data_IF_003825535214
#
_entry.id   IF_003825535214
#
_cell.length_a   1.000
_cell.length_b   1.000
_cell.length_c   1.000
_cell.angle_alpha   90.00
_cell.angle_beta   90.00
_cell.angle_gamma   90.00
#
_symmetry.space_group_name_H-M   'P 1'
#
loop_
_entity.id
_entity.type
_entity.pdbx_description
1 polymer ?
#
# COMPACT_ATOMS: atom_id res chain seq x y z
N UNK A 1 -16.68 -7.99 -10.05
CA UNK A 1 -15.38 -8.68 -10.22
C UNK A 1 -13.94 -7.47 -10.18
N UNK A 2 -12.76 -7.62 -9.48
CA UNK A 2 -11.26 -6.63 -9.64
C UNK A 2 -11.56 -5.46 -8.67
N UNK A 3 -12.73 -6.11 -7.60
CA UNK A 3 -12.22 -4.47 -6.47
C UNK A 3 -11.25 -3.67 -6.54
N UNK A 4 -11.31 -2.55 -6.30
CA UNK A 4 -9.62 -1.99 -6.64
C UNK A 4 -9.13 -1.67 -8.02
N UNK A 5 -9.39 -2.60 -8.51
CA UNK A 5 -8.68 -2.62 -10.01
C UNK A 5 -9.76 -2.29 -10.67
N UNK A 6 -11.47 -2.18 -10.76
CA UNK A 6 -12.05 -1.47 -11.80
C UNK A 6 -12.18 -0.43 -10.93
N UNK A 7 -12.54 1.14 -11.89
CA UNK A 7 -13.25 1.96 -11.07
C UNK A 7 -14.42 1.90 -10.97
N UNK A 8 -15.17 2.94 -10.43
CA UNK A 8 -16.45 3.38 -10.06
C UNK A 8 -17.07 4.38 -11.35
N UNK A 9 -18.03 4.71 -10.74
CA UNK A 9 -19.02 5.45 -11.42
C UNK A 9 -18.08 6.51 -11.13
N UNK A 10 -17.53 7.33 -11.68
CA UNK A 10 -17.64 9.18 -11.26
C UNK A 10 -18.30 10.10 -10.66
N UNK A 11 -19.51 9.65 -11.50
CA UNK A 11 -21.07 11.13 -11.08
C UNK A 11 -21.26 10.06 -9.54
N UNK A 12 -21.12 9.30 -9.13
CA UNK A 12 -21.85 8.33 -7.85
C UNK A 12 -20.36 9.06 -7.11
N UNK A 13 -18.95 8.67 -7.34
CA UNK A 13 -17.88 8.59 -6.53
C UNK A 13 -18.09 10.12 -6.27
N UNK A 14 -18.75 11.37 -6.85
CA UNK A 14 -18.70 12.72 -6.71
C UNK A 14 -19.83 12.98 -5.91
N UNK A 15 -20.82 12.35 -5.85
CA UNK A 15 -21.81 12.51 -5.19
C UNK A 15 -21.52 11.54 -3.64
N UNK A 16 -21.16 10.67 -3.81
CA UNK A 16 -20.38 10.26 -2.35
C UNK A 16 -19.43 11.10 -1.58
N UNK A 17 -18.36 11.95 -1.83
CA UNK A 17 -17.86 12.33 -2.00
C UNK A 17 -17.88 13.64 -0.91
N UNK A 18 -18.78 14.64 -1.80
CA UNK A 18 -20.18 15.21 -1.05
C UNK A 18 -20.64 15.22 0.03
N UNK A 19 -21.48 13.90 0.12
CA UNK A 19 -22.09 13.66 0.96
C UNK A 19 -21.32 13.09 2.44
N UNK A 20 -19.79 12.75 2.36
CA UNK A 20 -19.09 12.23 3.40
C UNK A 20 -17.98 13.89 3.63
N UNK A 21 -17.99 14.60 3.15
CA UNK A 21 -17.33 15.78 3.37
C UNK A 21 -18.55 16.70 4.33
N UNK A 22 -19.91 16.73 3.65
CA UNK A 22 -20.52 17.16 4.53
C UNK A 22 -21.26 16.45 5.82
N UNK A 23 -20.11 15.42 6.13
CA UNK A 23 -20.92 15.09 7.50
C UNK A 23 -21.87 13.62 7.37
N UNK A 24 -22.64 13.34 6.15
CA UNK A 24 -23.89 12.81 6.75
C UNK A 24 -23.58 11.20 6.58
N UNK A 25 -24.42 10.79 7.26
CA UNK A 25 -24.81 9.19 7.42
C UNK A 25 -25.13 8.52 6.52
N UNK A 26 -23.92 7.65 5.98
CA UNK A 26 -24.29 7.02 4.63
C UNK A 26 -24.56 5.78 4.74
N UNK A 27 -25.83 5.68 4.37
CA UNK A 27 -26.38 3.76 4.40
C UNK A 27 -25.87 3.24 3.14
N UNK A 28 -24.98 2.87 3.11
CA UNK A 28 -24.50 1.65 2.24
C UNK A 28 -25.51 0.04 2.09
N UNK A 29 -26.33 0.26 2.64
CA UNK A 29 -27.28 -0.95 2.38
C UNK A 29 -28.28 -0.29 1.28
N UNK A 30 -28.62 0.81 1.01
CA UNK A 30 -29.34 1.13 -0.03
C UNK A 30 -29.49 0.43 -1.03
N UNK A 31 -28.18 0.90 -2.04
CA UNK A 31 -27.68 0.06 -3.50
C UNK A 31 -27.62 1.28 -3.82
N UNK A 32 -27.75 2.54 -3.26
CA UNK A 32 -27.14 3.79 -4.04
C UNK A 32 -26.12 4.18 -4.62
N UNK A 33 -24.82 3.41 -3.86
CA UNK A 33 -23.55 3.05 -4.05
C UNK A 33 -22.75 1.65 -4.43
N UNK A 34 -22.19 1.99 -5.79
CA UNK A 34 -21.40 0.32 -5.95
C UNK A 34 -20.28 0.00 -4.76
N UNK A 35 -19.51 -0.85 -4.95
CA UNK A 35 -18.45 -1.07 -4.14
C UNK A 35 -16.91 -0.67 -5.08
N UNK A 36 -17.15 -0.74 -5.98
CA UNK A 36 -15.76 0.44 -6.57
C UNK A 36 -15.90 1.36 -6.84
N UNK A 37 -17.04 2.05 -6.53
CA UNK A 37 -17.49 3.65 -6.31
C UNK A 37 -16.67 4.20 -4.96
N UNK A 38 -16.82 3.34 -3.55
CA UNK A 38 -16.49 3.79 -2.55
C UNK A 38 -14.89 2.89 -2.75
N UNK A 39 -14.66 2.08 -3.64
CA UNK A 39 -13.20 1.81 -3.62
C UNK A 39 -12.41 2.77 -4.12
N UNK A 40 -12.94 3.41 -5.33
CA UNK A 40 -11.90 4.26 -5.86
C UNK A 40 -11.54 5.57 -5.37
N UNK A 41 -12.86 5.72 -4.22
CA UNK A 41 -12.68 6.87 -2.81
C UNK A 41 -12.02 7.00 -2.62
N UNK A 42 -11.71 5.70 -1.77
CA UNK A 42 -10.91 5.30 -0.59
C UNK A 42 -9.46 5.97 -0.74
N UNK A 43 -9.32 4.74 -2.11
CA UNK A 43 -7.87 5.43 -3.01
C UNK A 43 -7.55 6.59 -3.21
N UNK A 44 -8.30 7.58 -3.63
CA UNK A 44 -8.26 8.84 -3.99
C UNK A 44 -7.94 9.35 -2.62
N UNK A 45 -9.02 9.51 -1.49
CA UNK A 45 -8.49 9.90 -0.35
C UNK A 45 -6.98 9.40 0.28
N UNK A 46 -6.14 8.22 0.18
CA UNK A 46 -4.89 8.55 0.49
C UNK A 46 -4.17 8.60 -0.80
N UNK A 47 -4.61 8.91 -1.53
CA UNK A 47 -3.92 9.87 -2.51
C UNK A 47 -3.71 11.35 -2.01
N UNK A 48 -4.63 11.72 -2.00
CA UNK A 48 -5.09 13.12 -1.42
C UNK A 48 -4.44 14.13 -0.11
N UNK A 49 -3.83 12.49 0.44
CA UNK A 49 -3.14 13.21 2.28
C UNK A 49 -2.07 14.35 1.72
N UNK A 50 -1.88 14.85 2.81
CA UNK A 50 -1.14 15.91 2.91
C UNK A 50 0.20 15.45 2.61
N UNK A 51 0.52 14.39 3.44
CA UNK A 51 1.83 13.72 3.23
C UNK A 51 1.59 12.20 3.12
N UNK A 52 2.26 11.64 2.18
CA UNK A 52 2.00 9.70 2.18
C UNK A 52 1.88 8.97 2.93
N UNK A 53 0.79 8.00 3.60
CA UNK A 53 0.33 7.38 4.67
C UNK A 53 1.43 6.59 5.27
N UNK A 54 2.61 6.19 4.70
CA UNK A 54 3.78 5.83 5.05
C UNK A 54 5.17 6.81 5.60
N UNK A 55 4.67 8.15 5.36
CA UNK A 55 5.09 9.40 5.62
C UNK A 55 6.30 9.79 4.73
N UNK A 56 7.40 10.69 5.18
CA UNK A 56 8.68 10.50 4.01
C UNK A 56 9.78 10.22 4.88
N UNK A 57 9.53 10.02 6.29
CA UNK A 57 10.48 10.60 7.53
C UNK A 57 11.22 9.17 7.28
N UNK A 58 10.98 7.72 7.04
CA UNK A 58 11.39 6.36 7.16
C UNK A 58 10.80 5.85 5.35
N UNK A 59 10.45 6.50 4.36
CA UNK A 59 10.15 5.91 3.34
C UNK A 59 11.37 5.02 2.63
N UNK A 60 12.71 6.21 2.72
CA UNK A 60 14.17 5.30 2.28
C UNK A 60 14.35 3.90 3.22
N UNK A 61 13.77 3.97 4.26
CA UNK A 61 13.97 2.55 5.26
C UNK A 61 13.32 1.18 4.88
N UNK A 62 11.63 2.04 4.63
CA UNK A 62 11.06 1.08 4.20
C UNK A 62 11.04 0.60 2.44
N UNK A 63 11.61 1.40 1.65
CA UNK A 63 11.96 0.79 0.48
C UNK A 63 13.41 -0.41 0.49
N UNK A 64 14.03 0.17 1.52
CA UNK A 64 15.63 -0.79 1.29
C UNK A 64 14.79 -1.59 2.32
N UNK A 65 14.42 -1.85 3.07
CA UNK A 65 14.07 -3.07 3.70
C UNK A 65 13.35 -4.40 2.97
N UNK A 66 12.14 -3.58 1.76
CA UNK A 66 11.34 -4.71 1.29
C UNK A 66 12.14 -4.74 0.09
N UNK A 67 13.53 -4.61 -0.29
CA UNK A 67 14.16 -4.66 -1.79
C UNK A 67 13.59 -3.85 -3.00
N UNK A 68 12.31 -3.20 -2.28
CA UNK A 68 12.07 -2.39 -3.65
C UNK A 68 12.46 -1.61 -4.45
N UNK A 69 13.99 -0.85 -3.81
CA UNK A 69 14.56 -0.61 -5.15
C UNK A 69 14.10 -1.06 -6.79
N UNK A 70 13.86 -2.14 -6.79
CA UNK A 70 13.90 -2.99 -8.10
C UNK A 70 13.01 -2.27 -8.75
N UNK A 71 11.73 -2.25 -8.16
CA UNK A 71 10.52 -1.70 -8.53
C UNK A 71 11.06 -0.33 -9.77
N UNK A 72 11.87 0.57 -9.07
CA UNK A 72 12.50 1.85 -9.65
C UNK A 72 13.16 1.54 -10.85
N UNK A 73 13.86 0.25 -11.09
CA UNK A 73 14.47 -0.25 -12.54
C UNK A 73 13.55 -0.45 -13.56
N UNK A 74 11.88 -1.08 -13.45
CA UNK A 74 11.09 -1.40 -14.33
C UNK A 74 10.43 0.08 -14.75
N UNK A 75 10.68 1.35 -14.51
CA UNK A 75 10.24 2.43 -14.70
C UNK A 75 10.79 3.60 -15.34
N UNK A 76 12.20 3.55 -15.15
CA UNK A 76 13.75 4.29 -15.99
C UNK A 76 14.40 3.25 -16.03
N UNK A 77 15.07 3.49 -17.16
CA UNK A 77 16.39 3.13 -17.76
C UNK A 77 17.53 2.98 -16.65
N UNK A 78 18.24 1.75 -17.24
CA UNK A 78 19.38 0.99 -16.35
C UNK A 78 20.63 2.09 -16.06
N UNK A 79 20.99 2.40 -14.83
CA UNK A 79 21.92 3.07 -14.51
C UNK A 79 22.77 2.95 -13.01
N UNK A 80 23.08 1.71 -12.96
CA UNK A 80 24.39 1.60 -12.41
C UNK A 80 24.74 1.89 -11.15
N UNK A 81 23.59 1.75 -10.11
CA UNK A 81 23.56 1.94 -8.70
C UNK A 81 22.97 0.39 -8.43
N UNK A 82 24.12 -0.58 -9.02
CA UNK A 82 23.69 -1.42 -8.47
C UNK A 82 24.95 -1.63 -7.34
N UNK A 83 24.98 -2.37 -5.71
CA UNK A 83 25.92 -2.83 -5.05
C UNK A 83 25.61 -2.32 -3.31
N UNK A 84 24.70 -1.93 -3.07
CA UNK A 84 24.69 -1.56 -1.39
C UNK A 84 23.40 -2.60 -1.05
N UNK A 85 22.16 -2.75 -1.50
CA UNK A 85 20.99 -2.83 -1.23
C UNK A 85 20.72 -4.27 -0.73
N UNK A 86 21.46 -5.62 -1.43
CA UNK A 86 21.27 -6.78 -1.31
C UNK A 86 22.69 -7.09 0.33
N UNK A 87 23.39 -6.06 0.58
CA UNK A 87 24.03 -6.46 1.95
C UNK A 87 22.93 -6.46 3.06
N UNK A 88 22.02 -6.21 3.38
CA UNK A 88 21.59 -6.27 4.62
C UNK A 88 20.63 -7.14 5.07
N UNK A 89 19.71 -8.04 4.31
CA UNK A 89 18.95 -8.81 3.99
C UNK A 89 19.63 -10.28 3.55
N UNK A 90 21.02 -9.93 3.64
CA UNK A 90 21.87 -11.46 3.17
C UNK A 90 23.04 -11.31 4.50
N UNK A 91 22.30 -11.82 5.66
CA UNK A 91 22.78 -12.27 6.93
C UNK A 91 22.10 -12.76 7.52
N UNK A 92 23.09 -13.64 7.74
CA UNK A 92 22.33 -15.14 8.58
C UNK A 92 21.90 -14.68 10.42
N UNK A 93 21.84 -15.48 10.95
CA UNK A 93 21.94 -15.53 12.77
C UNK A 93 23.09 -14.97 13.35
N UNK A 94 24.36 -15.40 12.72
CA UNK A 94 25.71 -14.85 12.94
C UNK A 94 26.00 -13.88 12.60
N UNK A 95 25.43 -12.50 11.89
CA UNK A 95 26.13 -12.16 10.83
C UNK A 95 26.70 -12.03 9.74
N UNK A 96 27.18 -13.55 9.32
CA UNK A 96 27.40 -13.85 7.67
C UNK A 96 27.00 -13.75 7.07
N UNK A 97 27.60 -13.11 5.47
CA UNK A 97 26.77 -12.80 4.45
C UNK A 97 26.08 -14.24 3.83
N UNK A 98 25.12 -14.42 3.24
CA UNK A 98 24.31 -15.13 2.99
C UNK A 98 23.85 -15.03 1.25
N UNK A 99 23.15 -15.59 1.08
CA UNK A 99 22.92 -15.10 -0.46
C UNK A 99 21.35 -15.74 -0.43
N UNK A 100 20.60 -15.88 0.66
CA UNK A 100 19.41 -15.76 0.56
C UNK A 100 18.80 -15.26 1.99
N UNK A 101 17.67 -14.19 1.49
CA UNK A 101 17.14 -13.39 2.11
C UNK A 101 16.45 -13.82 3.57
N UNK A 102 16.64 -13.07 4.33
CA UNK A 102 15.92 -13.58 5.96
C UNK A 102 14.63 -12.84 5.95
N UNK A 103 13.28 -13.44 5.54
CA UNK A 103 12.20 -12.71 5.40
C UNK A 103 11.36 -13.02 6.88
N UNK A 104 12.05 -13.39 8.27
CA UNK A 104 11.39 -13.29 9.62
C UNK A 104 11.87 -12.03 9.77
N UNK A 105 13.39 -11.56 9.71
CA UNK A 105 14.20 -10.25 9.29
C UNK A 105 13.55 -9.49 8.66
N UNK A 106 13.28 -9.59 8.01
CA UNK A 106 12.21 -8.39 7.09
C UNK A 106 11.16 -7.89 7.41
N UNK A 107 10.63 -9.29 7.79
CA UNK A 107 9.40 -9.03 8.68
C UNK A 107 9.55 -8.09 10.02
N UNK A 108 10.20 -8.46 10.66
CA UNK A 108 10.23 -7.67 12.42
C UNK A 108 10.78 -6.72 11.96
N UNK A 109 11.97 -6.30 10.98
CA UNK A 109 12.09 -4.97 10.90
C UNK A 109 11.14 -3.93 9.99
N UNK A 110 10.35 -4.55 9.13
CA UNK A 110 8.82 -3.67 8.73
C UNK A 110 8.15 -3.30 9.96
N UNK A 111 7.86 -4.16 10.68
CA UNK A 111 7.14 -3.82 11.80
C UNK A 111 7.60 -2.70 12.97
N UNK A 112 9.04 -2.99 13.01
CA UNK A 112 9.68 -1.76 13.73
C UNK A 112 9.05 -0.63 12.80
N UNK A 113 9.34 -0.44 11.80
CA UNK A 113 9.23 0.77 11.49
C UNK A 113 8.02 1.16 11.14
N UNK A 114 6.79 0.41 10.95
CA UNK A 114 5.39 0.81 10.86
C UNK A 114 5.18 1.18 12.79
N UNK A 115 5.76 0.92 13.75
CA UNK A 115 5.45 1.39 15.09
C UNK A 115 6.01 2.95 15.02
N UNK A 116 7.32 3.53 14.24
CA UNK A 116 7.33 4.38 14.13
C UNK A 116 6.71 5.58 13.14
N UNK A 117 5.67 4.78 12.77
CA UNK A 117 4.21 5.96 12.03
C UNK A 117 3.86 6.68 13.39
N UNK A 118 3.40 7.97 13.13
CA UNK A 118 2.16 8.69 13.76
C UNK A 118 1.25 8.00 14.20
N UNK A 119 0.31 8.01 15.20
CA UNK A 119 -0.40 7.16 15.47
C UNK A 119 -1.80 6.89 14.63
N UNK A 120 -2.21 8.49 14.11
CA UNK A 120 -3.16 8.25 13.27
C UNK A 120 -3.01 7.33 11.96
N UNK A 121 -1.60 7.36 11.56
CA UNK A 121 -1.09 6.71 10.31
C UNK A 121 -0.94 5.66 10.49
N UNK A 122 -0.67 5.07 11.18
CA UNK A 122 -0.57 3.37 11.78
C UNK A 122 -1.69 2.90 11.97
N UNK A 123 -2.84 3.43 12.81
CA UNK A 123 -4.15 2.86 13.07
C UNK A 123 -4.43 2.77 11.10
N UNK A 124 -4.92 3.99 10.49
CA UNK A 124 -5.16 4.00 9.41
C UNK A 124 -4.56 2.84 8.29
N UNK A 125 -3.55 2.42 8.50
CA UNK A 125 -2.65 1.72 7.58
C UNK A 125 -3.00 0.36 8.16
N UNK A 126 -3.33 0.19 9.58
CA UNK A 126 -4.14 -1.02 9.94
C UNK A 126 -5.39 -1.81 9.19
N UNK A 127 -6.48 -0.88 9.53
CA UNK A 127 -7.22 -0.94 9.23
C UNK A 127 -7.43 -1.16 7.63
N UNK A 128 -6.38 -0.48 6.73
CA UNK A 128 -6.27 -0.72 5.40
C UNK A 128 -5.75 -2.01 4.96
N UNK A 129 -4.49 -2.25 5.65
CA UNK A 129 -3.67 -3.98 5.67
C UNK A 129 -4.93 -4.81 6.11
N UNK A 130 -5.34 -4.77 7.10
CA UNK A 130 -6.79 -5.86 7.10
C UNK A 130 -7.78 -5.54 5.93
N UNK A 131 -7.95 -4.47 5.61
CA UNK A 131 -9.15 -4.66 4.34
C UNK A 131 -8.47 -5.23 3.43
N UNK A 132 -7.28 -5.24 2.72
CA UNK A 132 -6.59 -5.56 1.75
C UNK A 132 -6.38 -6.95 1.97
N UNK A 133 -6.09 -7.37 3.32
CA UNK A 133 -6.37 -8.95 3.50
C UNK A 133 -7.17 -9.95 3.26
N UNK A 134 -8.43 -9.20 3.76
CA UNK A 134 -9.82 -10.07 3.52
C UNK A 134 -9.89 -10.06 1.96
N UNK A 135 -9.58 -8.74 1.64
CA UNK A 135 -9.99 -8.95 -0.12
C UNK A 135 -8.83 -9.75 -0.72
N UNK A 136 -7.86 -10.15 -0.71
CA UNK A 136 -7.03 -10.93 -0.75
C UNK A 136 -6.99 -12.26 -1.01
N UNK A 137 -7.57 -12.59 0.31
CA UNK A 137 -8.44 -14.08 1.15
C UNK A 137 -9.60 -14.16 0.03
N UNK A 138 -9.87 -13.57 -0.58
CA UNK A 138 -11.05 -13.81 -1.79
C UNK A 138 -10.89 -13.94 -2.57
N UNK A 139 -9.35 -13.76 -3.30
CA UNK A 139 -9.13 -13.89 -4.43
C UNK A 139 -9.62 -14.99 -5.96
N UNK A 140 -10.18 -15.89 -5.26
CA UNK A 140 -10.12 -17.33 -6.32
C UNK A 140 -12.13 -16.52 -6.69
N UNK A 141 -12.38 -15.59 -5.86
CA UNK A 141 -13.94 -14.81 -6.41
C UNK A 141 -13.76 -13.68 -6.90
N UNK A 142 -12.85 -12.91 -6.36
CA UNK A 142 -12.34 -11.42 -6.81
C UNK A 142 -11.78 -11.09 -7.79
N UNK A 143 -10.37 -11.92 -8.10
CA UNK A 143 -9.27 -11.96 -8.66
C UNK A 143 -8.25 -11.05 -8.16
N UNK A 144 -8.27 -10.97 -7.27
CA UNK A 144 -7.54 -9.61 -6.34
C UNK A 144 -6.35 -10.70 -5.19
N UNK A 145 -5.31 -10.59 -5.82
CA UNK A 145 -4.27 -11.10 -4.82
C UNK A 145 -3.80 -10.37 -4.17
N UNK A 146 -2.75 -10.54 -3.28
CA UNK A 146 -2.14 -9.42 -2.02
C UNK A 146 -0.79 -8.58 -3.08
N UNK A 147 -0.38 -9.27 -4.26
CA UNK A 147 0.35 -8.52 -5.40
C UNK A 147 -0.41 -7.45 -5.70
N UNK A 148 -1.72 -7.93 -6.63
CA UNK A 148 -2.52 -6.97 -7.28
C UNK A 148 -2.82 -6.23 -6.49
N UNK A 149 -3.61 -6.13 -5.54
CA UNK A 149 -3.98 -5.21 -4.23
C UNK A 149 -2.70 -4.19 -4.18
N UNK A 150 -1.01 -4.89 -3.44
CA UNK A 150 -0.15 -4.14 -3.47
C UNK A 150 0.09 -3.02 -4.98
N UNK A 151 0.37 -3.70 -6.24
CA UNK A 151 0.29 -3.00 -7.48
C UNK A 151 -0.65 -1.68 -7.45
N UNK A 152 -2.04 -1.72 -6.69
CA UNK A 152 -2.72 -1.01 -6.76
C UNK A 152 -2.91 0.33 -5.49
N UNK A 153 -2.63 -0.25 -4.62
CA UNK A 153 -2.24 0.39 -3.52
C UNK A 153 -1.11 1.35 -3.30
N UNK A 154 0.33 0.87 -4.05
CA UNK A 154 1.24 1.51 -3.63
C UNK A 154 1.98 3.05 -4.15
N UNK A 155 1.03 3.19 -5.48
CA UNK A 155 0.81 4.68 -5.31
C UNK A 155 0.51 5.59 -4.55
N UNK A 156 -0.60 5.04 -3.92
CA UNK A 156 -1.43 6.04 -3.02
C UNK A 156 -0.64 6.19 -1.69
N UNK A 157 -0.12 4.67 -1.32
CA UNK A 157 0.73 4.87 0.24
C UNK A 157 1.65 5.18 0.13
N UNK A 158 2.76 5.02 -0.61
CA UNK A 158 4.24 5.39 -0.79
C UNK A 158 4.53 7.05 -1.60
N UNK A 159 3.81 7.25 -2.46
CA UNK A 159 3.90 7.96 -3.04
C UNK A 159 5.82 8.51 -4.15
N UNK A 160 5.92 7.04 -4.87
CA UNK A 160 7.30 7.23 -5.57
C UNK A 160 7.31 8.29 -6.36
N UNK A 161 8.18 9.15 -5.56
CA UNK A 161 8.72 10.39 -6.63
C UNK A 161 8.50 10.43 -7.84
N UNK A 162 8.52 10.38 -9.08
CA UNK A 162 8.81 10.23 -10.52
C UNK A 162 10.26 11.35 -10.46
#
# INVERSE_FOLDING_TARGET
>A
EGLFRVPGNSLRQQTLREQLNGGADIDFSSGDFHPNDVATLLKSFLGELPEPLLTHRHLHAHIKITGLSEIKSQLTHPSHHRSLIITLTLFDDQGNKTSVPDKERQIEALQLLLMLLPTANRTLLKLLLDLLYHTAKQQDKNKMSAHNLALMFAPHVIWPKN
#
